data_IF_840062521363
#
_entry.id   IF_840062521363
#
_cell.length_a   1.000
_cell.length_b   1.000
_cell.length_c   1.000
_cell.angle_alpha   90.00
_cell.angle_beta   90.00
_cell.angle_gamma   90.00
#
_symmetry.space_group_name_H-M   'P 1'
#
loop_
_entity.id
_entity.type
_entity.pdbx_description
1 polymer ?
#
# COMPACT_ATOMS: atom_id res chain seq x y z
N UNK A 1 -15.69 23.01 -34.00
CA UNK A 1 -14.65 23.23 -32.69
C UNK A 1 -13.75 24.03 -32.74
N UNK A 2 -13.85 24.78 -31.85
CA UNK A 2 -12.79 26.22 -32.00
C UNK A 2 -11.18 25.66 -31.38
N UNK A 3 -10.57 26.18 -31.81
CA UNK A 3 -8.82 26.18 -32.01
C UNK A 3 -9.01 25.84 -30.30
N UNK A 4 -9.16 27.04 -29.92
CA UNK A 4 -8.95 27.13 -28.18
C UNK A 4 -9.57 25.53 -27.40
N UNK A 5 -11.14 25.33 -28.22
CA UNK A 5 -11.49 24.54 -27.40
C UNK A 5 -10.57 23.10 -27.47
N UNK A 6 -10.03 22.74 -28.87
CA UNK A 6 -8.91 21.66 -28.95
C UNK A 6 -7.96 21.65 -28.07
N UNK A 7 -7.31 22.89 -27.39
CA UNK A 7 -6.29 22.91 -26.55
C UNK A 7 -6.27 22.67 -25.16
N UNK A 8 -8.25 23.33 -24.88
CA UNK A 8 -8.34 23.12 -23.29
C UNK A 8 -8.51 21.39 -23.27
N UNK A 9 -9.48 20.97 -24.37
CA UNK A 9 -9.08 19.18 -24.19
C UNK A 9 -8.39 18.45 -24.17
N UNK A 10 -7.26 18.77 -24.99
CA UNK A 10 -5.80 18.12 -24.53
C UNK A 10 -5.04 18.63 -23.53
N UNK A 11 -5.00 19.41 -22.94
CA UNK A 11 -4.15 20.26 -21.97
C UNK A 11 -5.29 19.47 -20.19
N UNK A 12 -6.23 19.86 -20.37
CA UNK A 12 -7.42 18.75 -19.37
C UNK A 12 -7.06 17.40 -19.36
N UNK A 13 -7.37 16.37 -20.37
CA UNK A 13 -6.45 15.16 -20.60
C UNK A 13 -5.37 15.00 -20.01
N UNK A 14 -3.95 15.76 -20.18
CA UNK A 14 -2.71 15.42 -20.01
C UNK A 14 -2.65 16.13 -18.31
N UNK A 15 -3.38 16.88 -17.67
CA UNK A 15 -3.18 17.14 -16.46
C UNK A 15 -4.66 16.99 -15.35
N UNK A 16 -4.74 16.16 -15.62
CA UNK A 16 -6.35 15.76 -15.04
C UNK A 16 -6.77 15.55 -13.84
N UNK A 17 -5.68 16.96 -12.84
CA UNK A 17 -5.70 17.15 -11.47
C UNK A 17 -5.68 18.83 -11.34
N UNK A 18 -5.43 19.43 -12.35
CA UNK A 18 -5.95 21.36 -12.62
C UNK A 18 -7.13 21.34 -12.50
N UNK A 19 -6.99 22.46 -11.69
CA UNK A 19 -8.50 23.12 -11.73
C UNK A 19 -8.55 24.14 -12.65
N UNK A 20 -9.74 24.61 -12.54
CA UNK A 20 -9.91 25.82 -13.78
C UNK A 20 -9.24 27.06 -13.59
N UNK A 21 -8.96 27.38 -12.50
CA UNK A 21 -7.99 28.26 -12.70
C UNK A 21 -6.76 28.36 -13.25
N UNK A 22 -5.82 27.32 -12.89
CA UNK A 22 -4.92 26.68 -13.22
C UNK A 22 -4.80 26.49 -14.66
N UNK A 23 -5.87 25.79 -15.61
CA UNK A 23 -6.05 25.26 -16.93
C UNK A 23 -6.21 27.16 -17.25
N UNK A 24 -7.10 28.03 -16.86
CA UNK A 24 -7.18 29.40 -17.52
C UNK A 24 -5.90 30.23 -17.41
N UNK A 25 -5.00 30.00 -16.28
CA UNK A 25 -3.55 30.61 -16.61
C UNK A 25 -2.95 29.75 -17.20
N UNK A 26 -2.84 28.69 -17.56
CA UNK A 26 -2.02 27.87 -18.61
C UNK A 26 -2.81 28.35 -20.24
N UNK A 27 -3.68 28.63 -20.42
CA UNK A 27 -4.41 28.99 -21.84
C UNK A 27 -4.05 30.44 -21.68
N UNK A 28 -3.99 31.60 -21.28
CA UNK A 28 -3.34 33.00 -21.18
C UNK A 28 -2.00 32.76 -21.17
N UNK A 29 -1.16 31.72 -20.53
CA UNK A 29 -0.06 31.64 -20.96
C UNK A 29 0.39 31.30 -21.92
N UNK A 30 -0.02 30.38 -22.81
CA UNK A 30 0.37 29.73 -24.38
C UNK A 30 -0.40 30.48 -25.41
N UNK A 31 -1.28 31.00 -25.27
CA UNK A 31 -2.18 31.42 -26.39
C UNK A 31 -2.97 33.25 -25.91
N UNK A 32 -2.37 33.93 -25.02
CA UNK A 32 -3.00 35.18 -24.64
C UNK A 32 -4.06 35.63 -24.80
N UNK A 33 -4.96 34.33 -25.09
CA UNK A 33 -6.56 34.33 -24.70
C UNK A 33 -7.00 34.45 -23.40
N UNK A 34 -8.03 34.96 -23.09
CA UNK A 34 -8.81 35.31 -21.86
C UNK A 34 -10.37 34.43 -22.09
N UNK A 35 -10.42 33.40 -21.42
CA UNK A 35 -11.56 32.76 -21.86
C UNK A 35 -11.98 32.91 -20.14
N UNK A 36 -13.27 33.09 -19.79
CA UNK A 36 -14.04 33.04 -18.29
C UNK A 36 -14.19 31.75 -17.75
N UNK A 37 -13.77 31.33 -16.59
CA UNK A 37 -13.66 30.32 -15.40
C UNK A 37 -15.33 29.60 -15.94
N UNK A 38 -16.30 30.22 -16.64
CA UNK A 38 -17.67 29.72 -16.62
C UNK A 38 -17.01 29.07 -17.77
N UNK A 39 -16.53 29.35 -19.07
CA UNK A 39 -16.65 28.20 -20.28
C UNK A 39 -15.39 27.42 -19.98
N UNK A 40 -14.70 27.24 -19.04
CA UNK A 40 -13.92 26.47 -19.16
C UNK A 40 -14.60 25.10 -18.56
N UNK A 41 -15.83 25.49 -17.44
CA UNK A 41 -16.75 24.75 -17.07
C UNK A 41 -17.67 23.80 -17.68
N UNK A 42 -18.04 25.15 -18.65
CA UNK A 42 -18.91 24.25 -19.99
C UNK A 42 -18.23 23.03 -20.49
N UNK A 43 -17.10 23.01 -20.65
CA UNK A 43 -16.56 22.05 -21.26
C UNK A 43 -16.96 20.63 -20.54
N UNK A 44 -17.08 20.48 -19.33
CA UNK A 44 -17.21 19.44 -18.43
C UNK A 44 -18.46 18.81 -19.09
N UNK A 45 -19.70 19.66 -19.43
CA UNK A 45 -20.88 18.71 -20.07
C UNK A 45 -20.59 18.04 -21.24
N UNK A 46 -19.39 17.74 -21.65
CA UNK A 46 -19.13 17.18 -22.93
C UNK A 46 -18.95 15.63 -22.19
N UNK A 47 -19.36 15.09 -20.67
CA UNK A 47 -19.32 13.93 -20.43
C UNK A 47 -17.94 13.49 -19.79
N UNK A 48 -16.58 14.41 -19.43
CA UNK A 48 -15.58 13.50 -19.16
C UNK A 48 -15.67 14.05 -17.69
N UNK A 49 -16.25 13.27 -17.08
CA UNK A 49 -16.62 12.69 -15.39
C UNK A 49 -15.31 12.28 -14.83
N UNK A 50 -15.21 12.82 -13.77
CA UNK A 50 -14.16 12.27 -12.68
C UNK A 50 -14.10 10.93 -12.30
N UNK A 51 -13.28 10.00 -11.92
CA UNK A 51 -13.66 8.86 -11.66
C UNK A 51 -14.47 8.24 -10.57
N UNK A 52 -15.33 8.00 -10.64
CA UNK A 52 -16.04 6.89 -9.49
C UNK A 52 -15.54 6.04 -8.73
N UNK A 53 -14.96 6.87 -6.97
CA UNK A 53 -14.68 5.44 -6.85
C UNK A 53 -15.60 4.15 -6.65
N UNK A 54 -15.23 3.05 -6.91
CA UNK A 54 -15.92 1.46 -6.98
C UNK A 54 -16.46 1.57 -5.78
N UNK A 55 -17.74 1.45 -5.72
CA UNK A 55 -18.70 1.11 -4.54
C UNK A 55 -18.31 -0.01 -4.35
N UNK A 56 -17.45 -0.66 -3.46
CA UNK A 56 -17.56 -1.93 -2.61
C UNK A 56 -18.74 -1.81 -1.76
N UNK A 57 -18.88 -2.99 -1.09
CA UNK A 57 -20.28 -3.04 -0.24
C UNK A 57 -20.72 -2.25 0.50
N UNK A 58 -21.55 -1.57 1.43
CA UNK A 58 -21.85 -0.59 2.04
C UNK A 58 -21.23 -1.39 3.45
N UNK A 59 -19.90 -1.20 3.98
CA UNK A 59 -19.72 -1.32 5.79
C UNK A 59 -20.29 -0.46 6.35
N UNK A 60 -20.94 -0.74 7.74
CA UNK A 60 -21.86 -0.73 8.60
C UNK A 60 -21.10 0.17 9.61
N UNK A 61 -21.24 0.97 10.30
CA UNK A 61 -19.90 1.96 11.06
C UNK A 61 -20.25 1.02 12.10
N UNK A 62 -20.48 -0.43 12.58
CA UNK A 62 -20.28 -1.18 13.27
C UNK A 62 -19.03 -2.41 12.94
N UNK A 63 -19.40 -2.35 11.26
CA UNK A 63 -18.45 -2.65 10.71
C UNK A 63 -16.87 -2.13 10.56
N UNK A 64 -16.99 -1.20 10.68
CA UNK A 64 -15.85 0.39 10.81
C UNK A 64 -15.30 0.24 12.04
N UNK A 65 -16.05 -0.09 12.84
CA UNK A 65 -15.53 -0.28 14.32
C UNK A 65 -14.73 -1.42 14.86
N UNK A 66 -15.42 -2.54 14.53
CA UNK A 66 -14.66 -3.84 14.49
C UNK A 66 -13.63 -4.20 13.84
N UNK A 67 -13.50 -3.51 12.45
CA UNK A 67 -12.04 -3.28 11.73
C UNK A 67 -11.39 -2.29 12.38
N UNK A 68 -11.47 -1.38 13.02
CA UNK A 68 -10.51 -0.03 13.33
C UNK A 68 -9.78 -0.73 14.33
N UNK A 69 -10.53 -1.04 15.45
CA UNK A 69 -10.00 -1.88 16.64
C UNK A 69 -8.89 -3.17 16.31
N UNK A 70 -8.94 -3.78 15.07
CA UNK A 70 -7.96 -4.57 14.89
C UNK A 70 -6.60 -3.30 14.10
N UNK A 71 -6.76 -2.20 13.95
CA UNK A 71 -5.83 -1.36 13.61
C UNK A 71 -5.35 -0.35 14.10
N UNK A 72 -5.89 -0.35 15.53
CA UNK A 72 -5.54 0.52 16.41
C UNK A 72 -4.74 -0.38 17.54
N UNK A 73 -3.92 -0.50 17.13
CA UNK A 73 -3.13 -1.15 18.10
C UNK A 73 -3.02 -0.22 19.48
N UNK A 74 -3.07 -0.72 20.38
CA UNK A 74 -2.64 0.32 21.67
C UNK A 74 -1.40 0.40 21.48
N UNK A 75 -0.98 1.42 21.06
CA UNK A 75 0.39 2.16 21.20
C UNK A 75 0.93 2.50 23.19
N UNK A 76 1.26 1.25 23.33
CA UNK A 76 1.95 1.12 24.92
C UNK A 76 2.32 2.56 25.13
N UNK A 77 1.89 3.62 25.85
CA UNK A 77 2.56 5.16 26.41
C UNK A 77 3.49 4.32 27.31
N UNK A 78 4.56 4.32 26.27
CA UNK A 78 6.11 3.85 27.22
C UNK A 78 6.79 4.30 25.61
N UNK A 79 7.75 5.94 26.11
CA UNK A 79 8.78 6.36 25.24
C UNK A 79 9.91 5.30 24.50
N UNK A 80 10.15 3.87 24.31
CA UNK A 80 10.84 3.22 24.02
C UNK A 80 10.91 3.18 22.61
N UNK A 81 10.93 4.16 21.78
CA UNK A 81 10.64 4.39 20.25
C UNK A 81 10.11 2.96 19.55
N UNK A 82 9.91 2.86 18.10
CA UNK A 82 9.29 1.59 17.35
C UNK A 82 10.37 1.62 16.29
N UNK A 83 10.48 0.15 15.91
CA UNK A 83 11.11 0.16 13.87
C UNK A 83 10.09 -0.41 13.29
N UNK A 84 10.35 0.08 12.03
CA UNK A 84 9.09 -0.51 11.00
C UNK A 84 10.24 -1.27 9.67
N UNK A 85 9.30 -2.55 9.44
CA UNK A 85 10.02 -3.53 8.84
C UNK A 85 9.08 -3.80 7.42
N UNK A 86 9.98 -4.13 6.69
CA UNK A 86 9.55 -4.84 5.39
C UNK A 86 10.00 -6.09 5.54
N UNK A 87 8.79 -7.08 4.95
CA UNK A 87 9.15 -8.47 4.05
C UNK A 87 8.27 -8.69 3.55
N UNK A 88 8.35 -9.91 2.47
CA UNK A 88 8.28 -10.66 1.56
C UNK A 88 7.73 -12.39 2.09
N UNK A 89 6.64 -13.17 1.90
CA UNK A 89 6.81 -14.49 1.68
C UNK A 89 5.60 -14.90 0.60
N UNK A 90 6.44 -16.32 0.13
CA UNK A 90 5.51 -17.20 -0.79
C UNK A 90 5.85 -18.40 -0.43
N UNK A 91 5.26 -19.45 -1.47
CA UNK A 91 4.89 -20.56 -0.50
C UNK A 91 6.37 -21.61 -0.46
N UNK A 92 7.22 -20.58 -1.73
CA UNK A 92 8.74 -21.10 -1.99
C UNK A 92 9.68 -21.05 -1.08
N UNK A 93 9.88 -19.67 -0.15
CA UNK A 93 10.81 -18.98 -0.11
C UNK A 93 9.84 -17.75 1.09
N UNK A 94 10.78 -17.01 1.67
CA UNK A 94 10.69 -15.86 3.00
C UNK A 94 11.70 -15.13 2.28
N UNK A 95 11.60 -13.66 2.10
CA UNK A 95 12.55 -13.18 1.80
C UNK A 95 13.05 -12.43 3.29
N UNK A 96 14.30 -11.83 2.89
CA UNK A 96 14.92 -11.09 4.26
C UNK A 96 14.01 -9.82 4.89
N UNK A 97 13.96 -9.77 6.28
CA UNK A 97 13.34 -8.78 7.10
C UNK A 97 14.09 -7.55 7.19
N UNK A 98 13.68 -6.58 6.19
CA UNK A 98 14.31 -5.54 6.02
C UNK A 98 13.98 -3.89 7.20
N UNK A 99 14.80 -3.86 7.77
CA UNK A 99 14.50 -2.37 8.63
C UNK A 99 14.78 -1.27 8.09
N UNK A 100 12.94 -0.59 7.92
CA UNK A 100 12.87 0.61 7.38
C UNK A 100 12.90 1.64 8.28
N UNK A 101 13.53 2.16 9.02
CA UNK A 101 13.45 3.28 10.45
C UNK A 101 14.89 3.27 10.58
N UNK A 102 15.94 4.50 10.20
CA UNK A 102 16.71 5.02 10.18
C UNK A 102 17.25 5.00 11.53
N UNK A 103 18.72 4.34 11.72
CA UNK A 103 19.22 4.07 12.83
C UNK A 103 20.27 6.28 12.70
N UNK A 104 19.65 6.69 13.77
CA UNK A 104 20.37 7.91 13.54
C UNK A 104 20.47 8.92 13.90
N UNK A 105 20.01 9.13 15.37
CA UNK A 105 20.27 10.36 16.47
C UNK A 105 18.96 11.32 16.58
N UNK A 106 18.23 11.35 15.72
CA UNK A 106 17.60 12.34 16.43
C UNK A 106 15.62 11.83 15.45
N UNK A 107 14.99 11.90 16.25
CA UNK A 107 13.20 11.82 15.54
C UNK A 107 13.00 11.98 13.82
N UNK A 108 13.41 10.55 13.28
CA UNK A 108 12.99 10.30 12.02
C UNK A 108 12.06 9.17 11.63
N UNK A 109 11.20 8.69 13.18
CA UNK A 109 10.38 7.86 12.82
C UNK A 109 9.17 8.07 10.93
N UNK A 110 10.11 8.11 9.87
CA UNK A 110 9.14 8.62 8.63
C UNK A 110 8.79 7.59 8.46
N UNK A 111 7.41 7.37 7.83
CA UNK A 111 6.45 7.07 7.25
C UNK A 111 6.99 6.68 5.90
N UNK A 112 6.95 5.30 5.47
CA UNK A 112 7.57 4.86 4.12
C UNK A 112 7.08 5.37 3.17
N UNK A 113 7.38 6.31 2.62
CA UNK A 113 6.37 7.34 1.82
C UNK A 113 7.05 6.02 0.02
N UNK A 114 6.41 6.85 -0.99
CA UNK A 114 6.45 6.02 -2.37
C UNK A 114 7.83 5.66 -2.91
N UNK A 115 8.02 7.05 -2.67
CA UNK A 115 9.49 7.35 -3.53
C UNK A 115 10.54 5.58 -2.56
N UNK A 116 10.66 6.23 -1.35
CA UNK A 116 11.51 5.41 -0.49
C UNK A 116 10.90 3.91 -0.87
N UNK A 117 9.49 3.45 -0.65
CA UNK A 117 8.85 2.16 -1.44
C UNK A 117 9.92 1.53 -2.55
N UNK A 118 9.88 2.29 -3.46
CA UNK A 118 9.91 2.04 -4.89
C UNK A 118 12.09 1.28 -4.65
N UNK A 119 12.67 2.61 -4.19
CA UNK A 119 14.31 2.75 -3.96
C UNK A 119 14.76 1.50 -3.02
N UNK A 120 14.00 1.88 -1.65
CA UNK A 120 14.14 0.91 -0.12
C UNK A 120 13.85 -0.64 -0.27
N UNK A 121 12.73 -0.98 -1.46
CA UNK A 121 11.98 -1.72 -1.20
C UNK A 121 11.65 -2.82 -2.78
N UNK A 122 10.95 -2.16 -3.76
CA UNK A 122 10.97 -2.55 -4.71
C UNK A 122 12.33 -2.79 -5.80
N UNK A 123 13.11 -1.58 -5.66
CA UNK A 123 14.60 -2.17 -6.53
C UNK A 123 15.25 -3.33 -5.71
N UNK A 124 15.66 -2.72 -4.45
CA UNK A 124 16.39 -3.76 -3.17
C UNK A 124 15.67 -5.21 -3.42
N UNK A 125 14.88 -5.27 -3.30
CA UNK A 125 14.52 -6.55 -2.57
C UNK A 125 13.41 -7.54 -3.56
N UNK A 126 12.73 -6.63 -4.00
CA UNK A 126 10.94 -7.31 -5.12
C UNK A 126 11.88 -7.35 -6.50
N UNK A 127 12.58 -6.76 -7.23
CA UNK A 127 12.99 -6.83 -8.64
C UNK A 127 14.10 -7.95 -8.32
N UNK A 128 14.81 -8.14 -7.96
CA UNK A 128 15.87 -9.14 -8.05
C UNK A 128 15.15 -10.57 -7.35
N UNK A 129 14.26 -10.45 -6.45
CA UNK A 129 13.26 -11.78 -6.43
C UNK A 129 12.29 -12.09 -6.92
N UNK A 130 12.13 -10.91 -7.74
CA UNK A 130 10.88 -11.47 -9.20
C UNK A 130 11.34 -12.22 -9.98
N UNK A 131 13.18 -11.69 -10.64
CA UNK A 131 13.85 -12.14 -11.30
C UNK A 131 14.13 -13.71 -11.38
N UNK A 132 14.45 -13.71 -9.87
CA UNK A 132 14.78 -15.26 -9.44
C UNK A 132 13.41 -16.39 -9.38
N UNK A 133 12.20 -15.83 -9.21
CA UNK A 133 11.30 -16.95 -9.22
C UNK A 133 10.41 -17.35 -11.03
N UNK A 134 11.02 -15.67 -11.97
CA UNK A 134 10.37 -16.13 -13.03
C UNK A 134 8.90 -15.56 -13.43
N UNK A 135 8.23 -15.96 -14.65
CA UNK A 135 7.39 -15.49 -15.31
C UNK A 135 6.15 -15.99 -14.20
N UNK A 136 6.61 -16.94 -13.24
CA UNK A 136 4.90 -17.21 -12.22
C UNK A 136 5.08 -16.05 -10.97
N UNK A 137 5.97 -15.28 -11.16
CA UNK A 137 6.01 -13.65 -10.08
C UNK A 137 5.09 -13.05 -10.14
N UNK A 138 3.54 -13.21 -8.96
CA UNK A 138 2.97 -11.84 -9.02
C UNK A 138 3.06 -11.28 -7.55
N UNK A 139 3.13 -10.08 -7.72
CA UNK A 139 3.63 -9.19 -6.63
C UNK A 139 2.13 -8.90 -5.70
N UNK A 140 1.76 -9.70 -4.68
CA UNK A 140 0.51 -8.62 -3.71
C UNK A 140 1.18 -7.60 -2.41
N UNK A 141 0.66 -6.80 -2.79
CA UNK A 141 1.25 -5.95 -1.70
C UNK A 141 -0.79 -5.06 -1.13
N UNK A 142 -0.73 -4.60 0.18
CA UNK A 142 -2.12 -4.00 0.21
C UNK A 142 -2.31 -2.35 0.17
N UNK A 143 -3.12 -2.05 0.00
CA UNK A 143 -3.32 -0.80 -0.56
C UNK A 143 -3.42 0.47 0.37
N UNK A 144 -2.34 -0.05 1.01
CA UNK A 144 -1.55 1.74 1.60
C UNK A 144 -1.16 2.63 0.98
N UNK A 145 -1.52 3.64 1.02
CA UNK A 145 -1.33 5.02 0.08
C UNK A 145 0.38 5.32 -0.49
N UNK A 146 1.01 4.51 -0.26
CA UNK A 146 2.43 4.39 -0.68
C UNK A 146 2.70 3.23 -1.57
N UNK A 147 1.85 2.20 -1.45
CA UNK A 147 1.56 1.43 -2.80
C UNK A 147 1.12 1.64 -3.66
N UNK A 148 -0.41 2.17 -3.81
CA UNK A 148 -1.22 2.55 -4.38
C UNK A 148 -1.03 3.75 -5.79
N UNK A 149 0.23 4.81 -4.94
CA UNK A 149 0.39 5.56 -5.33
C UNK A 149 0.60 5.53 -7.22
N UNK A 150 0.56 6.87 -8.01
CA UNK A 150 0.88 6.47 -9.32
C UNK A 150 2.23 6.28 -9.71
N UNK A 151 3.11 6.96 -9.28
CA UNK A 151 4.83 6.40 -9.35
C UNK A 151 4.75 5.14 -8.86
N UNK A 152 4.21 4.14 -8.12
CA UNK A 152 4.83 2.59 -7.49
C UNK A 152 4.19 2.33 -8.65
N UNK A 153 2.63 2.24 -9.24
CA UNK A 153 2.23 1.75 -10.20
C UNK A 153 3.08 1.62 -11.71
N UNK A 154 3.26 2.74 -12.05
CA UNK A 154 4.47 3.28 -13.15
C UNK A 154 5.59 2.42 -12.99
N UNK A 155 6.39 2.55 -11.87
CA UNK A 155 7.38 1.96 -11.99
C UNK A 155 7.49 0.13 -11.81
N UNK A 156 6.44 -0.44 -11.70
CA UNK A 156 5.78 -1.85 -11.36
C UNK A 156 5.59 -2.50 -12.79
N UNK A 157 4.83 -1.43 -13.51
CA UNK A 157 4.51 -1.27 -15.36
C UNK A 157 5.66 -1.76 -15.85
N UNK A 158 6.70 -0.56 -15.68
CA UNK A 158 8.12 -0.05 -15.98
C UNK A 158 8.89 -1.62 -16.08
N UNK A 159 9.15 -2.37 -14.47
CA UNK A 159 10.09 -3.05 -14.32
C UNK A 159 9.48 -4.71 -14.93
N UNK A 160 8.16 -4.63 -15.56
CA UNK A 160 7.21 -5.86 -15.98
C UNK A 160 6.71 -7.01 -14.62
N UNK A 161 7.09 -5.91 -13.36
CA UNK A 161 6.01 -6.99 -12.31
C UNK A 161 4.64 -7.32 -12.21
N UNK A 162 4.11 -7.93 -12.63
CA UNK A 162 2.19 -7.53 -12.27
C UNK A 162 2.25 -7.61 -11.03
N UNK A 163 1.15 -6.80 -10.42
CA UNK A 163 0.37 -6.72 -9.69
C UNK A 163 -0.70 -7.57 -9.14
N UNK A 164 -1.18 -7.71 -8.31
CA UNK A 164 -2.41 -8.78 -8.01
C UNK A 164 -3.66 -7.42 -7.13
N UNK A 165 -4.55 -7.48 -8.23
CA UNK A 165 -5.85 -6.88 -7.69
C UNK A 165 -6.01 -7.23 -6.54
N UNK A 166 -5.94 -6.50 -4.98
CA UNK A 166 -6.66 -6.66 -3.85
C UNK A 166 -7.81 -5.43 -3.17
N UNK A 167 -8.41 -6.43 -2.75
CA UNK A 167 -9.69 -4.99 -2.19
C UNK A 167 -8.92 -4.67 -1.16
N UNK A 168 -9.46 -3.69 -1.19
CA UNK A 168 -9.40 -2.38 0.05
C UNK A 168 -9.97 -3.49 1.25
N UNK A 169 -9.20 -2.46 2.38
CA UNK A 169 -9.73 -3.20 3.96
C UNK A 169 -9.90 -4.59 4.24
N UNK A 170 -9.19 -5.61 3.60
CA UNK A 170 -8.90 -6.20 3.55
C UNK A 170 -7.53 -7.35 4.64
N UNK A 171 -7.26 -7.41 5.70
CA UNK A 171 -6.23 -7.40 6.26
C UNK A 171 -6.55 -8.98 6.53
N UNK A 172 -7.59 -9.19 6.72
CA UNK A 172 -8.10 -10.86 6.82
C UNK A 172 -8.06 -11.85 6.04
N UNK A 173 -7.65 -11.16 4.79
CA UNK A 173 -7.13 -11.98 3.79
C UNK A 173 -5.66 -11.99 3.01
N UNK A 174 -4.76 -11.11 4.07
CA UNK A 174 -3.09 -10.45 4.05
C UNK A 174 -2.72 -11.89 4.74
N UNK A 175 -1.61 -13.17 4.51
CA UNK A 175 -1.62 -14.00 4.93
C UNK A 175 -0.22 -13.15 6.08
N UNK A 176 0.18 -12.85 5.42
CA UNK A 176 1.73 -12.12 6.02
C UNK A 176 1.22 -11.05 7.02
N UNK A 177 -0.05 -10.78 7.44
CA UNK A 177 -0.60 -9.37 8.82
C UNK A 177 -0.87 -10.82 10.22
N UNK A 178 -0.94 -11.95 9.81
CA UNK A 178 -1.05 -13.39 10.64
C UNK A 178 0.20 -13.31 11.29
N UNK A 179 1.53 -13.50 10.52
CA UNK A 179 2.79 -13.45 10.38
C UNK A 179 3.79 -12.39 11.01
N UNK A 180 3.01 -11.30 10.84
CA UNK A 180 3.70 -10.34 12.09
C UNK A 180 2.86 -10.00 13.15
N UNK A 181 1.58 -10.59 13.91
CA UNK A 181 1.18 -11.23 14.55
C UNK A 181 1.54 -12.29 15.54
N UNK A 182 2.12 -13.30 14.60
CA UNK A 182 3.01 -14.10 15.35
C UNK A 182 4.43 -14.01 15.65
N UNK A 183 4.88 -13.06 14.60
CA UNK A 183 6.36 -11.97 15.29
C UNK A 183 6.31 -11.46 16.51
N UNK A 184 5.30 -10.50 16.54
CA UNK A 184 4.81 -9.32 18.13
C UNK A 184 5.11 -10.60 19.30
N UNK A 185 4.04 -11.43 19.13
CA UNK A 185 4.10 -12.42 20.20
C UNK A 185 5.06 -13.26 20.88
N UNK A 186 6.31 -13.95 19.48
CA UNK A 186 6.83 -14.41 19.88
C UNK A 186 8.35 -13.25 20.48
N UNK A 187 8.54 -11.88 20.08
CA UNK A 187 9.54 -11.07 20.71
C UNK A 187 9.13 -10.83 21.57
N UNK A 188 7.69 -10.92 22.52
CA UNK A 188 7.34 -10.50 23.73
C UNK A 188 6.96 -11.28 24.42
N UNK A 189 7.83 -12.84 24.24
CA UNK A 189 7.94 -14.24 24.74
C UNK A 189 9.49 -14.05 24.95
N UNK A 190 10.11 -13.06 24.53
CA UNK A 190 11.72 -13.30 25.11
C UNK A 190 11.96 -13.18 26.49
N UNK A 191 12.70 -13.45 27.00
CA UNK A 191 13.20 -13.67 28.42
C UNK A 191 14.44 -13.51 28.39
N UNK A 192 15.67 -12.15 28.73
CA UNK A 192 14.64 -11.33 29.02
C UNK A 192 14.03 -10.57 27.92
N UNK A 193 13.19 -9.76 28.03
CA UNK A 193 12.78 -8.77 26.91
C UNK A 193 13.63 -7.46 26.34
N UNK A 194 13.69 -7.49 25.03
CA UNK A 194 14.23 -6.57 24.54
C UNK A 194 14.26 -4.93 24.91
N UNK A 195 15.60 -4.71 25.30
CA UNK A 195 15.48 -3.18 26.50
C UNK A 195 15.83 -2.13 25.33
N UNK A 196 16.92 -2.31 24.10
CA UNK A 196 16.81 -1.43 23.33
C UNK A 196 16.78 -1.76 22.00
N UNK A 197 16.10 -0.20 21.28
CA UNK A 197 15.63 -0.59 19.59
C UNK A 197 16.50 -1.59 18.76
N UNK A 198 17.99 -1.65 19.42
CA UNK A 198 18.62 -2.32 18.44
C UNK A 198 18.77 -3.81 18.90
N UNK A 199 18.36 -4.26 20.66
CA UNK A 199 18.11 -5.22 21.27
C UNK A 199 16.49 -5.62 20.35
N UNK A 200 15.57 -4.85 19.83
CA UNK A 200 14.33 -5.17 19.47
C UNK A 200 14.62 -5.53 18.02
N UNK A 201 15.32 -4.78 17.15
CA UNK A 201 16.15 -5.17 16.07
C UNK A 201 16.55 -6.87 15.72
N UNK A 202 17.55 -6.62 16.56
CA UNK A 202 17.61 -8.36 16.57
C UNK A 202 17.05 -9.08 16.68
N UNK A 203 16.52 -9.46 17.67
CA UNK A 203 14.82 -10.05 18.56
C UNK A 203 14.00 -10.61 17.30
N UNK A 204 13.45 -9.28 16.67
CA UNK A 204 11.99 -9.50 15.62
C UNK A 204 13.28 -9.97 14.04
N UNK A 205 14.55 -9.99 13.80
CA UNK A 205 15.03 -10.49 12.69
C UNK A 205 15.56 -12.29 12.94
N UNK A 206 15.73 -12.34 14.30
CA UNK A 206 16.00 -13.67 14.57
C UNK A 206 14.60 -14.53 14.72
N UNK A 207 13.46 -14.27 15.00
CA UNK A 207 12.37 -14.67 15.25
C UNK A 207 11.76 -14.83 14.10
N UNK A 208 12.16 -13.63 12.75
CA UNK A 208 11.50 -13.89 11.20
C UNK A 208 12.59 -15.06 10.93
N UNK A 209 13.23 -15.24 10.75
CA UNK A 209 14.17 -16.60 10.37
C UNK A 209 13.96 -17.60 10.79
N UNK A 210 13.74 -17.51 12.00
CA UNK A 210 13.42 -18.72 12.95
C UNK A 210 11.51 -19.37 12.78
N UNK A 211 10.93 -18.75 11.81
CA UNK A 211 9.81 -19.24 11.26
C UNK A 211 9.57 -19.86 10.58
N UNK A 212 9.09 -21.53 10.40
CA UNK A 212 9.36 -22.71 9.42
C UNK A 212 8.67 -22.26 8.28
N UNK A 213 9.00 -22.58 7.31
CA UNK A 213 8.70 -22.66 5.89
C UNK A 213 7.37 -23.12 5.80
N UNK A 214 7.00 -24.39 6.70
CA UNK A 214 5.83 -24.90 6.84
C UNK A 214 4.83 -24.32 7.13
N UNK A 215 5.01 -23.37 8.07
CA UNK A 215 3.86 -22.35 8.64
C UNK A 215 3.55 -21.16 7.78
N UNK A 216 4.46 -20.65 6.65
CA UNK A 216 4.20 -20.21 5.53
C UNK A 216 3.14 -20.79 4.43
N UNK A 217 3.31 -21.83 4.46
CA UNK A 217 2.86 -22.43 3.29
C UNK A 217 1.28 -23.14 3.89
N UNK A 218 1.15 -23.21 5.42
CA UNK A 218 -0.01 -23.36 5.48
C UNK A 218 -0.90 -22.12 5.69
N UNK A 219 -0.10 -20.89 5.81
CA UNK A 219 -1.29 -19.78 6.00
C UNK A 219 -1.68 -18.90 4.38
N UNK A 220 -0.64 -19.20 3.46
CA UNK A 220 -0.86 -19.03 1.71
C UNK A 220 -2.26 -20.06 1.12
N UNK A 221 -1.71 -21.87 1.75
CA UNK A 221 -3.27 -22.35 1.43
C UNK A 221 -3.98 -21.89 2.38
N UNK A 222 -4.12 -21.90 3.12
CA UNK A 222 -5.63 -20.95 3.76
C UNK A 222 -6.13 -20.03 3.19
N UNK A 223 -5.26 -19.30 1.90
CA UNK A 223 -6.59 -18.48 1.76
C UNK A 223 -7.40 -18.81 0.91
N UNK A 224 -7.76 -19.50 0.01
CA UNK A 224 -8.97 -20.67 -0.34
C UNK A 224 -10.17 -20.41 0.65
N UNK A 225 -9.89 -21.22 2.26
CA UNK A 225 -10.95 -20.88 3.02
C UNK A 225 -11.02 -19.50 3.50
N UNK A 226 -10.06 -18.65 3.67
CA UNK A 226 -10.32 -17.41 4.03
C UNK A 226 -11.57 -16.57 2.89
N UNK A 227 -11.11 -16.87 2.06
CA UNK A 227 -11.91 -16.27 0.76
C UNK A 227 -13.21 -16.83 0.78
N UNK A 228 -13.46 -18.66 0.92
CA UNK A 228 -14.94 -18.83 1.32
C UNK A 228 -15.38 -18.13 2.37
N UNK A 229 -14.96 -17.68 3.32
CA UNK A 229 -15.56 -17.76 4.43
C UNK A 229 -15.77 -16.18 4.46
N UNK A 230 -15.27 -15.05 3.84
CA UNK A 230 -15.20 -13.56 3.99
C UNK A 230 -16.53 -13.80 2.76
N UNK A 231 -16.81 -14.49 1.77
CA UNK A 231 -18.00 -14.66 0.64
C UNK A 231 -19.50 -14.90 1.56
N UNK A 232 -18.98 -16.08 2.56
CA UNK A 232 -19.82 -16.12 3.34
C UNK A 232 -20.63 -15.01 4.35
N UNK A 233 -19.65 -14.56 4.92
CA UNK A 233 -19.87 -13.34 5.86
C UNK A 233 -20.18 -11.74 4.65
N UNK A 234 -20.27 -12.13 3.25
CA UNK A 234 -20.77 -11.24 2.65
C UNK A 234 -20.15 -9.79 2.65
N UNK A 235 -18.52 -10.55 2.92
CA UNK A 235 -17.68 -9.22 3.16
C UNK A 235 -17.16 -8.11 4.45
N UNK A 236 -18.18 -9.08 5.47
CA UNK A 236 -17.98 -8.77 7.03
C UNK A 236 -16.50 -9.39 7.60
N UNK A 237 -16.30 -8.75 8.49
CA UNK A 237 -15.01 -9.29 9.47
C UNK A 237 -14.94 -11.17 9.55
N UNK A 238 -14.00 -11.64 9.12
CA UNK A 238 -14.06 -13.54 9.86
C UNK A 238 -12.77 -13.87 10.73
N UNK A 239 -12.87 -14.70 11.39
CA UNK A 239 -11.99 -15.47 12.46
C UNK A 239 -10.45 -15.03 11.90
N UNK A 240 -10.31 -15.03 10.95
CA UNK A 240 -8.86 -14.94 10.17
C UNK A 240 -8.24 -13.43 10.77
#
# INVERSE_FOLDING_TARGET
>A
MDRDDRFIVSTSLRNRFSNAVELQQQLRAARSTTVSTSTVRRLGEQKIVARRPATGPKLTAQHRKERLCSFLEETVEYGGGSCMFWGGISIDSKTELVCVSRTGGARVQGSLTSDRYITEILEEHVVPYAGFVGDGFILMHDNARSHTALIVKNYTEEVGIPVMNWPARSPDLNPIEHLWDELKRRVRSHDPAPTTLQDLQYAVVAEWVNIPQERIVRLITSMKDRMEAVIKARGSSTRF
#
